data_IF_149181149285
#
_entry.id   IF_149181149285
#
_cell.length_a   1.000
_cell.length_b   1.000
_cell.length_c   1.000
_cell.angle_alpha   90.00
_cell.angle_beta   90.00
_cell.angle_gamma   90.00
#
_symmetry.space_group_name_H-M   'P 1'
#
loop_
_entity.id
_entity.type
_entity.pdbx_description
1 polymer ?
#
# COMPACT_ATOMS: atom_id res chain seq x y z
N UNK A 1 8.02 14.62 -28.68
CA UNK A 1 6.59 13.88 -28.86
C UNK A 1 6.59 13.81 -27.95
N UNK A 2 5.62 14.39 -26.94
CA UNK A 2 4.85 14.85 -25.53
C UNK A 2 3.53 14.02 -25.82
N UNK A 3 3.48 12.83 -25.20
CA UNK A 3 2.17 11.85 -24.90
C UNK A 3 0.96 12.93 -24.14
N UNK A 4 0.50 14.14 -24.45
CA UNK A 4 -1.27 13.81 -24.17
C UNK A 4 -1.63 13.42 -22.67
N UNK A 5 -1.16 14.24 -22.21
CA UNK A 5 -2.40 14.37 -20.52
C UNK A 5 -4.05 14.57 -21.01
N UNK A 6 -4.79 12.99 -21.40
CA UNK A 6 -5.85 12.98 -21.54
C UNK A 6 -6.90 13.32 -20.41
N UNK A 7 -7.10 14.59 -20.13
CA UNK A 7 -8.02 15.07 -19.16
C UNK A 7 -9.32 14.51 -20.11
N UNK A 8 -10.27 13.68 -19.40
CA UNK A 8 -11.43 13.05 -20.25
C UNK A 8 -12.62 13.98 -18.87
N UNK A 9 -13.80 14.42 -18.86
CA UNK A 9 -14.37 14.98 -17.54
C UNK A 9 -15.24 13.93 -17.39
N UNK A 10 -15.10 13.46 -15.88
CA UNK A 10 -15.24 12.76 -14.43
C UNK A 10 -14.70 11.65 -14.41
N UNK A 11 -13.15 11.91 -14.29
CA UNK A 11 -12.26 10.92 -14.03
C UNK A 11 -12.32 10.89 -12.81
N UNK A 12 -12.40 9.88 -12.55
CA UNK A 12 -11.68 8.63 -11.07
C UNK A 12 -10.86 8.40 -11.59
N UNK A 13 -9.06 8.75 -10.71
CA UNK A 13 -8.16 8.71 -10.80
C UNK A 13 -8.11 7.18 -11.09
N UNK A 14 -8.06 6.19 -12.38
CA UNK A 14 -7.78 4.87 -12.66
C UNK A 14 -6.69 4.32 -11.60
N UNK A 15 -7.31 3.08 -10.86
CA UNK A 15 -6.05 2.86 -9.56
C UNK A 15 -5.32 2.22 -10.62
N UNK A 16 -3.87 2.51 -9.56
CA UNK A 16 -2.51 1.83 -9.84
C UNK A 16 -2.95 0.98 -10.66
N UNK A 17 -1.82 0.57 -11.26
CA UNK A 17 -1.90 -1.02 -11.70
C UNK A 17 -1.37 -1.75 -10.40
N UNK A 18 -2.09 -3.25 -10.35
CA UNK A 18 -1.44 -3.97 -8.89
C UNK A 18 -0.07 -4.01 -8.92
N UNK A 19 0.71 -4.29 -10.31
CA UNK A 19 2.48 -4.76 -10.35
C UNK A 19 2.93 -3.22 -10.13
N UNK A 20 2.49 -2.31 -10.04
CA UNK A 20 3.17 -0.74 -10.06
C UNK A 20 4.22 -1.11 -8.87
N UNK A 21 5.58 -0.47 -8.56
CA UNK A 21 5.94 -0.33 -7.66
C UNK A 21 4.80 0.81 -6.53
N UNK A 22 4.48 1.32 -6.89
CA UNK A 22 3.24 2.14 -5.69
C UNK A 22 2.50 1.30 -4.79
N UNK A 23 1.77 0.67 -5.64
CA UNK A 23 0.65 -0.48 -5.14
C UNK A 23 1.66 -1.63 -4.58
N UNK A 24 2.79 -1.85 -4.85
CA UNK A 24 3.80 -2.77 -4.50
C UNK A 24 5.02 -2.30 -3.66
N UNK A 25 4.64 -1.38 -3.15
CA UNK A 25 5.57 -0.44 -1.91
C UNK A 25 5.48 -1.26 -0.96
N UNK A 26 6.47 -2.44 -0.87
CA UNK A 26 7.04 -2.73 0.37
C UNK A 26 7.72 -1.57 0.80
N UNK A 27 7.63 -1.21 1.83
CA UNK A 27 8.55 -0.60 2.07
C UNK A 27 9.75 -1.17 3.03
N UNK A 28 10.66 -1.66 1.71
CA UNK A 28 11.84 -2.59 1.77
C UNK A 28 11.92 -2.53 3.68
N UNK A 29 11.99 -1.31 4.52
CA UNK A 29 12.70 -0.92 5.82
C UNK A 29 10.73 -0.52 6.20
N UNK A 30 10.47 -1.48 6.71
CA UNK A 30 9.27 -0.33 7.71
C UNK A 30 9.51 0.64 9.11
N UNK A 31 10.73 -0.22 9.17
CA UNK A 31 11.19 1.31 10.27
C UNK A 31 11.30 2.57 9.55
N UNK A 32 11.39 3.00 8.37
CA UNK A 32 11.45 4.15 7.35
C UNK A 32 10.12 4.57 7.50
N UNK A 33 8.80 3.57 7.83
CA UNK A 33 7.59 4.51 8.18
C UNK A 33 7.44 4.73 9.11
N UNK A 34 8.42 4.47 10.36
CA UNK A 34 8.27 4.88 11.78
C UNK A 34 9.52 5.72 12.10
N UNK A 35 10.22 5.98 11.55
CA UNK A 35 11.40 6.75 11.64
C UNK A 35 11.30 7.86 11.46
N UNK A 36 11.71 9.10 12.19
CA UNK A 36 11.19 10.37 12.13
C UNK A 36 9.70 10.51 12.82
N UNK A 37 8.86 10.00 13.33
CA UNK A 37 7.74 9.62 13.88
C UNK A 37 7.93 9.56 15.35
N UNK A 38 7.70 10.48 16.08
CA UNK A 38 7.73 10.15 17.59
C UNK A 38 7.11 9.14 18.20
N UNK A 39 5.96 9.01 17.45
CA UNK A 39 5.00 8.08 18.46
C UNK A 39 4.70 7.09 17.15
N UNK A 40 4.79 5.67 17.88
CA UNK A 40 4.54 4.72 16.80
C UNK A 40 2.75 4.61 17.51
N UNK A 41 1.67 5.24 16.12
CA UNK A 41 0.43 5.49 16.65
C UNK A 41 0.17 4.13 15.94
N UNK A 42 -1.63 4.07 16.32
CA UNK A 42 -2.24 2.52 15.92
C UNK A 42 -2.51 3.52 14.52
N UNK A 43 -2.87 4.50 14.30
CA UNK A 43 -3.48 5.19 12.97
C UNK A 43 -2.36 4.88 11.69
N UNK A 44 -1.18 4.35 12.37
CA UNK A 44 -0.07 4.09 10.99
C UNK A 44 -0.43 3.11 10.12
N UNK A 45 -0.95 3.13 8.72
CA UNK A 45 -1.08 1.98 7.58
C UNK A 45 0.37 1.63 7.31
N UNK A 46 1.04 0.87 7.48
CA UNK A 46 2.55 0.41 6.25
C UNK A 46 2.42 0.07 5.08
N UNK A 47 0.78 -0.31 4.54
CA UNK A 47 0.33 -0.72 3.65
C UNK A 47 -0.40 0.59 3.06
N UNK A 48 -0.64 1.75 3.30
CA UNK A 48 -1.20 3.13 2.63
C UNK A 48 -1.35 2.61 1.06
N UNK A 49 -0.34 2.18 0.54
CA UNK A 49 -0.69 2.51 -0.80
C UNK A 49 -1.55 1.40 -1.57
N UNK A 50 -1.18 0.14 -1.36
CA UNK A 50 -1.91 -1.24 -1.50
C UNK A 50 -3.28 -0.46 -1.28
N UNK A 51 -3.76 -0.23 0.33
CA UNK A 51 -5.05 0.18 0.35
C UNK A 51 -5.63 1.23 -0.13
N UNK A 52 -4.66 2.38 -0.34
CA UNK A 52 -5.70 3.54 -1.54
C UNK A 52 -5.71 2.41 -3.06
N UNK A 53 -5.00 1.85 -3.11
CA UNK A 53 -5.35 0.93 -4.78
C UNK A 53 -6.71 0.48 -4.72
N UNK A 54 -6.64 -0.42 -3.22
CA UNK A 54 -7.83 -1.47 -3.24
C UNK A 54 -8.81 -0.33 -3.01
N UNK A 55 -9.05 0.61 -2.58
CA UNK A 55 -10.30 1.78 -2.74
C UNK A 55 -10.83 2.29 -3.42
N UNK A 56 -9.61 2.36 -4.19
CA UNK A 56 -9.94 3.20 -5.64
C UNK A 56 -10.68 2.37 -6.72
N UNK A 57 -9.88 0.89 -6.39
CA UNK A 57 -10.48 -0.30 -7.46
C UNK A 57 -11.98 -0.36 -6.92
N UNK A 58 -12.78 -0.32 -5.87
CA UNK A 58 -14.02 -0.82 -5.05
C UNK A 58 -14.58 1.06 -5.66
N UNK A 59 -14.24 1.62 -5.68
CA UNK A 59 -15.13 3.50 -6.12
C UNK A 59 -15.03 3.09 -7.26
N UNK A 60 -14.52 2.57 -8.58
CA UNK A 60 -14.29 2.21 -9.82
C UNK A 60 -15.46 1.16 -10.14
N UNK A 61 -15.44 -0.10 -8.77
CA UNK A 61 -16.53 -1.15 -9.58
C UNK A 61 -17.81 -1.23 -8.80
N UNK A 62 -18.13 0.16 -8.01
CA UNK A 62 -19.37 0.03 -7.58
C UNK A 62 -19.49 -0.88 -6.15
N UNK A 63 -18.02 -1.22 -6.08
CA UNK A 63 -17.62 -1.70 -4.38
C UNK A 63 -18.01 -3.37 -4.59
N UNK A 64 -17.72 -3.73 -5.88
CA UNK A 64 -17.65 -5.18 -6.05
C UNK A 64 -16.31 -5.69 -5.77
N UNK A 65 -16.04 -6.42 -4.48
CA UNK A 65 -14.99 -7.13 -4.37
C UNK A 65 -14.49 -7.87 -5.07
N UNK A 66 -15.24 -8.82 -5.92
CA UNK A 66 -14.35 -9.55 -6.45
C UNK A 66 -13.83 -9.28 -7.67
N UNK A 67 -13.77 -8.05 -8.22
CA UNK A 67 -13.17 -7.37 -9.15
C UNK A 67 -11.28 -6.90 -8.86
N UNK A 68 -11.64 -6.91 -7.41
CA UNK A 68 -10.46 -6.01 -6.86
C UNK A 68 -10.01 -6.93 -5.77
N UNK A 69 -9.56 -8.63 -6.24
CA UNK A 69 -9.04 -9.36 -5.46
C UNK A 69 -7.67 -9.24 -5.20
N UNK A 70 -6.70 -8.94 -6.39
CA UNK A 70 -5.74 -8.55 -6.85
C UNK A 70 -4.51 -7.29 -6.10
N UNK A 71 -5.75 -6.50 -5.99
CA UNK A 71 -5.53 -5.13 -5.13
C UNK A 71 -5.66 -6.05 -3.29
N UNK A 72 -6.44 -6.57 -2.83
CA UNK A 72 -6.73 -7.35 -1.55
C UNK A 72 -5.06 -8.22 -1.46
N UNK A 73 -4.85 -8.95 -2.81
CA UNK A 73 -3.98 -9.56 -2.13
C UNK A 73 -2.31 -9.11 -1.93
N UNK A 74 -2.36 -7.94 -2.87
CA UNK A 74 -1.03 -7.12 -2.70
C UNK A 74 -0.81 -6.66 -1.23
N UNK A 75 -1.91 -5.86 -0.46
CA UNK A 75 -2.28 -5.75 1.10
C UNK A 75 -1.99 -6.83 1.54
N UNK A 76 -2.44 -8.18 1.40
CA UNK A 76 -2.48 -9.00 1.91
C UNK A 76 -0.97 -9.45 2.19
N UNK A 77 -0.25 -9.07 1.41
CA UNK A 77 1.10 -10.01 1.08
C UNK A 77 1.99 -8.75 1.80
N UNK A 78 2.04 -7.28 1.19
CA UNK A 78 2.44 -6.25 2.26
C UNK A 78 2.30 -6.34 3.56
N UNK A 79 1.60 -6.38 4.45
CA UNK A 79 0.74 -6.72 5.82
C UNK A 79 1.66 -8.30 6.09
N UNK A 80 1.57 -9.08 5.33
CA UNK A 80 2.58 -10.33 6.14
C UNK A 80 4.23 -10.51 6.10
N UNK A 81 4.48 -9.29 4.96
CA UNK A 81 5.93 -9.36 4.94
C UNK A 81 6.53 -8.24 5.94
N UNK A 82 5.34 -7.05 6.40
CA UNK A 82 5.36 -6.40 7.54
C UNK A 82 5.83 -7.23 8.87
N UNK A 83 4.47 -7.92 9.06
CA UNK A 83 4.39 -8.50 10.55
C UNK A 83 5.69 -10.25 10.45
N UNK A 84 6.14 -10.42 9.24
CA UNK A 84 7.56 -11.33 9.35
C UNK A 84 8.94 -10.36 9.47
N UNK A 85 8.75 -9.33 8.75
CA UNK A 85 10.00 -8.39 9.15
C UNK A 85 10.12 -7.90 11.15
N UNK A 86 8.81 -7.70 11.21
CA UNK A 86 8.83 -7.10 12.75
C UNK A 86 9.23 -8.60 13.88
N UNK A 87 8.86 -9.53 13.44
CA UNK A 87 9.23 -10.90 14.08
C UNK A 87 11.03 -11.19 13.82
N UNK A 88 11.34 -10.76 12.91
CA UNK A 88 12.68 -11.18 12.52
C UNK A 88 13.48 -10.39 12.99
N UNK A 89 13.00 -9.06 13.43
CA UNK A 89 13.58 -7.54 14.04
C UNK A 89 13.50 -7.97 15.85
N UNK A 90 12.60 -8.93 16.18
CA UNK A 90 12.53 -8.99 17.47
C UNK A 90 13.42 -10.38 18.05
N UNK A 91 13.32 -11.03 16.97
CA UNK A 91 14.15 -12.47 17.19
C UNK A 91 15.73 -11.80 17.01
N UNK A 92 16.00 -11.14 16.65
CA UNK A 92 17.63 -10.40 16.46
C UNK A 92 17.70 -9.45 17.14
N UNK A 93 16.80 -9.28 18.18
CA UNK A 93 17.08 -7.67 19.00
C UNK A 93 17.02 -6.85 18.72
N UNK A 94 16.42 -6.36 17.69
CA UNK A 94 17.13 -4.85 16.91
C UNK A 94 15.91 -4.61 17.38
N UNK A 95 16.76 -2.61 17.92
CA UNK A 95 15.61 -1.86 18.49
C UNK A 95 14.46 -1.47 17.76
N UNK A 96 13.51 -1.23 17.64
CA UNK A 96 11.97 -0.62 16.88
C UNK A 96 12.17 0.44 17.07
N UNK A 97 12.80 1.47 17.92
CA UNK A 97 13.14 2.80 18.01
C UNK A 97 14.10 3.27 17.22
#
# INVERSE_FOLDING_TARGET
MTTRTTEQPGIFPEPPPVNSPEVKRRNLNYREAFQGRETVSKFIDPCEGASKASYACLNKHNFDRDKCMEYFEAYRDCKAAWLQQRRDDRQAGRPTK
#
